data_IF_449138219889
#
_entry.id   IF_449138219889
#
_cell.length_a   1.000
_cell.length_b   1.000
_cell.length_c   1.000
_cell.angle_alpha   90.00
_cell.angle_beta   90.00
_cell.angle_gamma   90.00
#
_symmetry.space_group_name_H-M   'P 1'
#
loop_
_entity.id
_entity.type
_entity.pdbx_description
1 polymer ?
#
# COMPACT_ATOMS: atom_id res chain seq x y z
N UNK A 1 -6.62 7.18 -16.38
CA UNK A 1 -5.83 6.58 -15.25
C UNK A 1 -4.48 6.41 -15.82
N UNK A 2 -3.47 6.92 -14.85
CA UNK A 2 -2.22 7.04 -15.72
C UNK A 2 -1.64 6.21 -14.71
N UNK A 3 -0.88 5.78 -15.67
CA UNK A 3 -0.25 4.44 -15.59
C UNK A 3 1.37 4.27 -15.29
N UNK A 4 1.92 5.64 -14.91
CA UNK A 4 3.26 6.72 -14.94
C UNK A 4 3.58 7.49 -13.78
N UNK A 5 4.14 7.43 -12.45
CA UNK A 5 4.60 8.31 -11.82
C UNK A 5 5.44 9.54 -11.64
N UNK A 6 5.87 9.21 -13.31
CA UNK A 6 6.63 10.16 -13.61
C UNK A 6 6.32 11.77 -13.22
N UNK A 7 5.48 12.36 -12.74
CA UNK A 7 4.68 13.84 -12.07
C UNK A 7 5.13 13.89 -10.90
N UNK A 8 5.27 12.56 -10.09
CA UNK A 8 6.09 12.77 -8.68
C UNK A 8 7.47 12.92 -8.90
N UNK A 9 7.93 13.32 -7.62
CA UNK A 9 9.38 13.51 -7.46
C UNK A 9 10.19 12.07 -7.52
N UNK A 10 11.38 12.80 -7.79
CA UNK A 10 11.93 10.72 -7.72
C UNK A 10 12.16 10.03 -6.17
N UNK A 11 12.27 10.78 -4.93
CA UNK A 11 12.14 10.77 -3.82
C UNK A 11 10.53 9.91 -3.43
N UNK A 12 9.98 10.26 -4.26
CA UNK A 12 8.54 10.40 -3.99
C UNK A 12 8.19 8.23 -4.60
N UNK A 13 8.94 8.64 -5.61
CA UNK A 13 8.55 7.23 -6.78
C UNK A 13 9.58 6.01 -6.28
N UNK A 14 10.37 6.32 -5.52
CA UNK A 14 11.61 6.02 -5.00
C UNK A 14 10.88 4.73 -3.59
N UNK A 15 10.13 5.68 -3.09
CA UNK A 15 9.36 5.77 -1.53
C UNK A 15 8.10 4.38 -2.28
N UNK A 16 7.25 4.90 -3.09
CA UNK A 16 6.09 4.12 -3.41
C UNK A 16 6.53 2.86 -3.75
N UNK A 17 7.57 2.69 -4.67
CA UNK A 17 8.48 1.00 -4.67
C UNK A 17 8.75 0.30 -3.77
N UNK A 18 9.38 1.13 -2.51
CA UNK A 18 9.54 0.52 -1.66
C UNK A 18 8.17 0.06 -0.64
N UNK A 19 7.24 0.75 -0.81
CA UNK A 19 5.73 0.39 -0.46
C UNK A 19 4.87 -0.62 -0.98
N UNK A 20 5.60 -0.71 -2.31
CA UNK A 20 4.89 -1.52 -3.13
C UNK A 20 5.34 -3.20 -2.96
N UNK A 21 6.93 -3.04 -2.73
CA UNK A 21 7.99 -4.22 -2.49
C UNK A 21 7.25 -4.55 -1.04
N UNK A 22 7.17 -3.57 -0.02
CA UNK A 22 6.88 -4.68 1.44
C UNK A 22 5.27 -4.75 1.21
N UNK A 23 4.39 -4.31 0.68
CA UNK A 23 2.92 -5.35 0.36
C UNK A 23 2.89 -6.49 -0.25
N UNK A 24 3.95 -6.57 -1.03
CA UNK A 24 3.73 -7.94 -2.10
C UNK A 24 4.73 -8.89 -0.92
N UNK A 25 5.92 -8.82 -0.62
CA UNK A 25 6.54 -9.37 1.01
C UNK A 25 6.11 -9.69 1.67
N UNK A 26 4.96 -8.88 2.37
CA UNK A 26 4.44 -9.54 3.58
C UNK A 26 3.15 -10.05 3.21
N UNK A 27 2.36 -10.22 1.95
CA UNK A 27 1.07 -10.76 1.62
C UNK A 27 1.97 -11.90 1.40
N UNK A 28 2.85 -12.64 0.87
CA UNK A 28 3.30 -13.57 0.18
C UNK A 28 3.94 -14.47 1.70
N UNK A 29 4.22 -13.50 2.71
CA UNK A 29 4.53 -14.55 4.04
C UNK A 29 3.18 -15.12 4.44
N UNK A 30 2.10 -14.13 4.78
CA UNK A 30 0.46 -14.32 4.94
C UNK A 30 0.11 -15.23 4.42
N UNK A 31 0.44 -15.48 2.98
CA UNK A 31 0.28 -16.93 2.17
C UNK A 31 0.92 -18.05 2.49
N UNK A 32 2.09 -17.59 3.03
CA UNK A 32 3.10 -19.29 3.11
C UNK A 32 2.04 -20.35 4.06
N UNK A 33 2.51 -21.53 4.10
CA UNK A 33 1.70 -22.98 3.96
C UNK A 33 1.49 -22.97 5.47
N UNK A 34 -0.14 -22.42 6.04
CA UNK A 34 -0.82 -23.17 7.18
C UNK A 34 -1.85 -22.65 7.11
N UNK A 35 -2.33 -21.98 6.32
CA UNK A 35 -3.94 -21.22 5.59
C UNK A 35 -4.77 -22.40 4.47
N UNK A 36 -4.12 -23.55 4.11
CA UNK A 36 -5.09 -24.27 2.98
C UNK A 36 -4.71 -24.34 2.04
N UNK A 37 -5.63 -25.04 0.89
CA UNK A 37 -5.49 -25.32 -0.25
C UNK A 37 -5.80 -23.93 -1.55
N UNK A 38 -6.02 -23.01 -0.54
CA UNK A 38 -6.82 -21.67 -1.12
C UNK A 38 -5.74 -20.57 -0.94
N UNK A 39 -5.04 -20.62 -0.11
CA UNK A 39 -3.59 -19.85 0.17
C UNK A 39 -2.66 -19.11 -1.32
N UNK A 40 -2.28 -20.97 -1.88
CA UNK A 40 -1.70 -21.01 -3.04
C UNK A 40 -2.20 -19.76 -4.02
N UNK A 41 -3.50 -19.74 -4.43
CA UNK A 41 -3.88 -18.96 -5.32
C UNK A 41 -4.20 -17.37 -5.02
N UNK A 42 -4.21 -17.13 -4.02
CA UNK A 42 -3.99 -15.36 -3.59
C UNK A 42 -3.73 -14.80 -4.42
N UNK A 43 -3.62 -13.80 -4.79
CA UNK A 43 -2.67 -12.86 -6.20
C UNK A 43 -3.34 -11.55 -5.80
N UNK A 44 -2.48 -10.46 -5.57
CA UNK A 44 -2.78 -8.60 -5.82
C UNK A 44 -2.79 -8.61 -7.34
N UNK A 45 -4.21 -8.19 -7.64
CA UNK A 45 -4.60 -7.56 -9.28
C UNK A 45 -4.02 -6.47 -9.50
N UNK A 46 -3.94 -5.67 -8.27
CA UNK A 46 -3.37 -4.08 -8.85
C UNK A 46 -3.49 -3.42 -7.50
N UNK A 47 -2.36 -2.82 -7.56
CA UNK A 47 -1.85 -1.47 -6.80
C UNK A 47 -1.96 -0.13 -6.86
N UNK A 48 -2.85 0.75 -6.17
CA UNK A 48 -3.41 2.12 -7.44
C UNK A 48 -2.86 2.49 -6.42
N UNK A 49 -2.03 4.11 -6.50
CA UNK A 49 -1.77 5.29 -6.16
C UNK A 49 -3.31 6.18 -6.05
N UNK A 50 -3.98 6.83 -5.24
CA UNK A 50 -4.97 7.75 -4.89
C UNK A 50 -4.49 8.75 -4.20
N UNK A 51 -5.64 9.46 -4.38
CA UNK A 51 -5.60 10.90 -3.06
C UNK A 51 -4.49 11.70 -3.31
N UNK A 52 -3.90 12.83 -2.34
CA UNK A 52 -3.08 13.87 -3.35
C UNK A 52 -1.76 13.74 -3.21
N UNK A 53 -1.44 12.65 -3.10
CA UNK A 53 -0.13 12.87 -3.89
C UNK A 53 -0.25 11.83 -5.46
N UNK A 54 -1.45 11.13 -5.42
CA UNK A 54 -1.94 10.76 -7.21
C UNK A 54 -2.27 12.44 -7.85
N UNK A 55 -3.22 13.32 -7.37
CA UNK A 55 -3.48 14.44 -7.79
C UNK A 55 -1.86 15.82 -8.28
N UNK A 56 -1.04 15.47 -7.53
CA UNK A 56 0.20 16.25 -6.84
C UNK A 56 -0.26 17.10 -6.07
N UNK A 57 -0.99 17.61 -5.42
CA UNK A 57 -1.58 18.58 -4.37
C UNK A 57 -1.04 17.87 -2.83
N UNK A 58 -0.39 17.13 -2.59
CA UNK A 58 0.25 16.98 -1.40
C UNK A 58 0.95 17.99 -0.88
N UNK A 59 0.51 18.02 0.71
CA UNK A 59 1.42 19.01 1.62
C UNK A 59 1.82 18.32 2.98
N UNK A 60 3.16 18.57 2.96
CA UNK A 60 3.77 18.70 4.45
C UNK A 60 4.63 19.77 5.16
N UNK A 61 3.52 19.79 5.94
CA UNK A 61 3.22 21.38 6.36
C UNK A 61 4.19 21.17 8.41
N UNK A 62 5.25 20.84 8.51
CA UNK A 62 5.80 20.65 9.73
C UNK A 62 5.24 21.86 10.82
N UNK A 63 4.95 23.00 10.34
CA UNK A 63 4.80 23.65 11.55
C UNK A 63 2.67 23.88 11.66
N UNK A 64 2.34 23.47 10.66
CA UNK A 64 0.47 23.25 11.08
C UNK A 64 0.45 21.78 11.13
N UNK A 65 1.27 21.00 11.30
CA UNK A 65 0.96 19.82 11.71
C UNK A 65 0.33 18.73 10.54
N UNK A 66 0.18 19.46 9.41
CA UNK A 66 -0.96 18.14 8.49
C UNK A 66 0.24 18.06 7.55
N UNK A 67 0.33 16.58 7.51
CA UNK A 67 0.88 15.98 6.58
C UNK A 67 0.18 14.85 5.47
N UNK A 68 0.10 14.96 4.52
CA UNK A 68 -0.34 13.76 3.49
C UNK A 68 0.43 12.52 3.48
N UNK A 69 -0.27 11.63 3.49
CA UNK A 69 -0.65 10.04 3.33
C UNK A 69 0.07 9.53 1.61
N UNK A 70 0.12 8.80 1.41
CA UNK A 70 -0.07 7.79 0.33
C UNK A 70 -0.98 6.99 0.52
N UNK A 71 -1.92 7.40 -0.06
CA UNK A 71 -2.98 6.73 0.07
C UNK A 71 -2.76 5.56 -1.03
N UNK A 72 -3.38 4.16 -0.75
CA UNK A 72 -3.36 3.12 -1.82
C UNK A 72 -4.66 2.03 -2.06
N UNK A 73 -5.12 2.17 -2.92
CA UNK A 73 -5.98 0.91 -2.99
C UNK A 73 -5.05 0.08 -3.75
N UNK A 74 -5.32 -1.55 -2.94
CA UNK A 74 -4.60 -2.94 -3.49
C UNK A 74 -6.54 -3.49 -4.04
N UNK A 75 -6.02 -4.23 -4.93
CA UNK A 75 -7.28 -4.69 -5.44
C UNK A 75 -6.75 -6.37 -5.35
N UNK A 76 -7.52 -7.33 -4.77
CA UNK A 76 -7.23 -8.44 -4.84
C UNK A 76 -8.09 -10.01 -5.19
N UNK A 77 -7.78 -11.05 -5.63
CA UNK A 77 -8.52 -11.79 -6.53
C UNK A 77 -9.73 -12.72 -5.66
N UNK A 78 -9.48 -12.29 -4.36
CA UNK A 78 -10.67 -13.21 -3.29
C UNK A 78 -10.85 -12.81 -2.41
N UNK A 79 -12.10 -12.35 -1.78
CA UNK A 79 -12.78 -11.68 -1.02
C UNK A 79 -12.11 -12.29 0.54
N UNK A 80 -12.04 -13.11 0.74
CA UNK A 80 -10.61 -13.64 1.81
C UNK A 80 -9.45 -12.87 1.94
N UNK A 81 -8.85 -12.41 1.15
CA UNK A 81 -7.41 -11.78 1.26
C UNK A 81 -8.50 -10.14 1.55
N UNK A 82 -8.95 -9.64 1.31
CA UNK A 82 -9.33 -7.84 2.14
C UNK A 82 -9.71 -8.31 3.40
N UNK A 83 -9.81 -9.39 4.28
CA UNK A 83 -9.39 -9.46 5.39
C UNK A 83 -8.36 -8.60 6.10
N UNK A 84 -7.86 -8.18 6.92
CA UNK A 84 -7.34 -7.28 7.56
C UNK A 84 -6.35 -8.36 8.15
N UNK A 85 -6.66 -9.50 8.99
CA UNK A 85 -5.60 -10.40 8.99
C UNK A 85 -4.10 -10.60 8.07
N UNK A 86 -4.62 -10.84 6.71
CA UNK A 86 -3.53 -10.69 5.67
C UNK A 86 -2.46 -9.57 5.75
N UNK A 87 -2.90 -8.50 6.26
CA UNK A 87 -2.38 -6.91 5.83
C UNK A 87 -1.70 -6.65 7.10
N UNK A 88 -2.04 -6.98 8.29
CA UNK A 88 -1.46 -6.20 9.40
C UNK A 88 -0.27 -6.10 9.52
N UNK A 89 0.71 -7.06 9.48
CA UNK A 89 2.18 -7.34 8.95
C UNK A 89 2.70 -6.14 8.64
N UNK A 90 1.83 -5.96 7.32
CA UNK A 90 2.03 -4.96 6.08
C UNK A 90 2.01 -3.71 6.79
N UNK A 91 0.77 -3.14 7.36
CA UNK A 91 1.02 -2.30 7.79
C UNK A 91 1.72 -1.38 8.97
N UNK A 92 2.20 -2.15 10.07
CA UNK A 92 3.13 -2.64 10.99
C UNK A 92 4.68 -2.17 10.34
N UNK A 93 4.61 -3.32 9.53
CA UNK A 93 5.72 -2.50 8.59
C UNK A 93 5.60 -1.32 8.72
N UNK A 94 5.22 -0.93 7.47
CA UNK A 94 5.36 0.48 6.76
C UNK A 94 4.95 1.83 7.86
N UNK A 95 4.47 1.40 9.11
CA UNK A 95 4.56 1.94 10.18
C UNK A 95 5.81 2.17 10.71
N UNK A 96 6.12 1.45 10.91
CA UNK A 96 8.12 1.27 11.37
C UNK A 96 8.98 2.05 10.33
N UNK A 97 8.56 2.08 9.34
CA UNK A 97 9.27 2.62 8.09
C UNK A 97 9.20 4.33 8.51
N UNK A 98 8.10 4.85 9.12
CA UNK A 98 8.02 6.15 8.59
C UNK A 98 8.34 6.51 10.93
N UNK A 99 8.40 5.77 11.30
CA UNK A 99 8.05 6.15 12.98
C UNK A 99 9.82 5.77 13.41
N UNK A 100 10.31 4.36 12.89
CA UNK A 100 11.86 4.35 13.71
C UNK A 100 12.66 4.44 12.73
N UNK A 101 12.56 3.36 11.45
CA UNK A 101 13.50 3.51 10.54
C UNK A 101 14.26 4.54 9.43
N UNK A 102 12.95 5.53 9.33
CA UNK A 102 12.44 7.08 8.77
C UNK A 102 12.99 6.45 7.41
N UNK A 103 12.29 5.56 6.51
CA UNK A 103 13.08 5.29 5.12
C UNK A 103 11.91 5.88 4.25
N UNK A 104 10.63 6.46 4.93
CA UNK A 104 9.26 6.59 4.08
C UNK A 104 9.30 8.14 4.91
N UNK A 105 9.22 9.35 4.43
CA UNK A 105 8.89 10.38 4.49
C UNK A 105 7.45 10.22 4.69
N UNK A 106 6.25 10.08 4.21
CA UNK A 106 5.13 10.10 4.44
C UNK A 106 4.70 8.67 5.09
N UNK A 107 3.62 9.01 5.43
CA UNK A 107 2.85 7.57 6.30
C UNK A 107 1.81 6.65 5.04
N UNK A 108 1.30 5.69 5.50
CA UNK A 108 0.85 5.02 4.40
C UNK A 108 -0.18 4.47 4.52
N UNK A 109 -1.83 4.97 4.10
CA UNK A 109 -3.09 4.49 4.34
C UNK A 109 -3.52 3.62 3.12
N UNK A 110 -4.05 2.19 3.73
CA UNK A 110 -4.43 1.30 2.28
C UNK A 110 -5.75 1.12 2.80
N UNK A 111 -6.68 0.76 1.59
CA UNK A 111 -7.65 -0.33 1.79
C UNK A 111 -7.55 -1.13 0.41
N UNK A 112 -8.25 -2.55 1.40
CA UNK A 112 -8.21 -3.28 -0.03
C UNK A 112 -9.65 -4.01 -0.08
N UNK A 113 -10.31 -4.20 -1.76
CA UNK A 113 -11.11 -4.28 -2.26
C UNK A 113 -10.69 -5.80 -2.95
N UNK A 114 -12.10 -6.04 -3.37
CA UNK A 114 -12.27 -7.27 -4.16
C UNK A 114 -12.72 -6.61 -5.91
N UNK A 115 -12.23 -7.51 -6.88
CA UNK A 115 -12.58 -7.12 -8.27
C UNK A 115 -14.36 -6.59 -8.26
N UNK A 116 -15.13 -7.82 -7.39
CA UNK A 116 -16.21 -7.92 -7.66
C UNK A 116 -17.16 -6.29 -6.69
N UNK A 117 -16.05 -5.82 -5.93
CA UNK A 117 -16.53 -4.64 -5.29
C UNK A 117 -16.14 -2.88 -5.80
N UNK A 118 -15.56 -2.93 -7.10
CA UNK A 118 -14.73 -2.08 -7.60
C UNK A 118 -15.77 -2.05 -9.00
N UNK A 119 -16.68 -2.62 -9.41
CA UNK A 119 -17.35 -2.82 -10.68
C UNK A 119 -18.29 -2.10 -10.99
#
# INVERSE_FOLDING_TARGET
MRDQLDHLPQSAQRELAHVVRVLFEEFEAALRPGTGKWSKQGRIFKIVLYGSFARGDWVSDPVGGYQSDYDILIVVNDDRLADFEFWSAAEDRLMRDVTINKSLAAPVSFIVHTLTDVN
#
